data_IF_187096597900
#
_entry.id   IF_187096597900
#
_cell.length_a   1.000
_cell.length_b   1.000
_cell.length_c   1.000
_cell.angle_alpha   90.00
_cell.angle_beta   90.00
_cell.angle_gamma   90.00
#
_symmetry.space_group_name_H-M   'P 1'
#
loop_
_entity.id
_entity.type
_entity.pdbx_description
1 polymer ?
#
# COMPACT_ATOMS: atom_id res chain seq x y z
N UNK A 1 -9.78 35.18 -35.05
CA UNK A 1 -10.81 34.97 -33.66
C UNK A 1 -10.43 33.59 -33.12
N UNK A 2 -9.30 33.06 -33.56
CA UNK A 2 -9.07 31.52 -33.05
C UNK A 2 -8.25 32.08 -31.71
N UNK A 3 -7.86 33.00 -31.54
CA UNK A 3 -6.42 33.44 -30.74
C UNK A 3 -7.02 33.88 -29.38
N UNK A 4 -8.43 34.08 -28.95
CA UNK A 4 -9.71 33.98 -28.14
C UNK A 4 -9.71 33.31 -27.21
N UNK A 5 -9.91 32.00 -27.63
CA UNK A 5 -10.61 30.95 -27.71
C UNK A 5 -9.66 30.03 -27.46
N UNK A 6 -8.15 30.11 -27.38
CA UNK A 6 -7.04 29.49 -26.92
C UNK A 6 -6.21 30.76 -25.45
N UNK A 7 -6.46 31.57 -25.42
CA UNK A 7 -6.21 32.41 -23.99
C UNK A 7 -7.48 31.90 -23.07
N UNK A 8 -8.65 32.06 -23.72
CA UNK A 8 -9.52 31.24 -22.51
C UNK A 8 -9.43 30.23 -21.94
N UNK A 9 -8.90 29.04 -22.80
CA UNK A 9 -8.33 27.85 -22.17
C UNK A 9 -7.37 27.73 -21.36
N UNK A 10 -6.43 28.08 -21.59
CA UNK A 10 -4.94 28.16 -20.97
C UNK A 10 -5.39 29.10 -19.91
N UNK A 11 -6.28 30.08 -19.33
CA UNK A 11 -6.87 30.94 -18.24
C UNK A 11 -7.23 29.40 -17.10
N UNK A 12 -8.19 29.29 -18.04
CA UNK A 12 -8.99 28.30 -17.13
C UNK A 12 -8.12 26.97 -16.73
N UNK A 13 -7.33 26.79 -17.60
CA UNK A 13 -6.35 25.19 -16.60
C UNK A 13 -5.46 25.58 -15.88
N UNK A 14 -4.91 27.07 -15.61
CA UNK A 14 -4.08 27.37 -14.74
C UNK A 14 -4.53 27.62 -13.34
N UNK A 15 -6.40 28.14 -13.33
CA UNK A 15 -7.04 28.51 -12.64
C UNK A 15 -7.13 26.53 -11.55
N UNK A 16 -7.18 26.00 -12.75
CA UNK A 16 -7.76 24.60 -12.12
C UNK A 16 -6.57 23.94 -11.24
N UNK A 17 -5.41 24.34 -11.32
CA UNK A 17 -4.00 23.62 -11.34
C UNK A 17 -4.12 24.82 -9.88
N UNK A 18 -3.77 25.45 -9.84
CA UNK A 18 -3.95 26.74 -8.78
C UNK A 18 -5.02 26.32 -7.17
N UNK A 19 -6.45 26.36 -7.74
CA UNK A 19 -7.17 25.71 -7.31
C UNK A 19 -6.94 24.43 -6.00
N UNK A 20 -6.51 23.57 -7.25
CA UNK A 20 -6.24 22.12 -6.69
C UNK A 20 -4.63 21.85 -5.52
N UNK A 21 -3.77 22.86 -6.02
CA UNK A 21 -2.82 23.33 -5.45
C UNK A 21 -3.37 23.62 -3.73
N UNK A 22 -4.25 24.28 -3.70
CA UNK A 22 -4.54 25.15 -2.89
C UNK A 22 -5.74 24.10 -1.74
N UNK A 23 -6.48 23.28 -2.57
CA UNK A 23 -7.35 22.41 -2.33
C UNK A 23 -6.37 21.33 -1.31
N UNK A 24 -5.18 20.70 -1.55
CA UNK A 24 -4.12 19.71 -1.39
C UNK A 24 -3.44 20.40 0.10
N UNK A 25 -2.96 21.56 -0.33
CA UNK A 25 -2.32 22.20 1.18
C UNK A 25 -3.41 22.28 2.09
N UNK A 26 -4.65 22.70 2.39
CA UNK A 26 -5.77 23.23 3.28
C UNK A 26 -5.95 21.46 3.66
N UNK A 27 -5.52 20.57 3.20
CA UNK A 27 -6.28 19.08 3.44
C UNK A 27 -4.70 18.43 4.28
N UNK A 28 -4.00 18.66 3.65
CA UNK A 28 -2.46 18.23 4.18
C UNK A 28 -2.40 18.97 5.84
N UNK A 29 -2.90 20.21 6.13
CA UNK A 29 -2.56 21.19 7.00
C UNK A 29 -3.78 20.77 7.70
N UNK A 30 -5.02 20.13 7.41
CA UNK A 30 -5.81 19.51 8.13
C UNK A 30 -5.56 18.47 9.07
N UNK A 31 -5.25 17.54 8.31
CA UNK A 31 -4.45 16.39 8.82
C UNK A 31 -2.94 16.89 9.60
N UNK A 32 -2.54 17.64 9.59
CA UNK A 32 -1.50 17.87 10.36
C UNK A 32 -1.77 17.79 12.14
N UNK A 33 -2.96 19.04 11.68
CA UNK A 33 -3.54 19.42 13.07
C UNK A 33 -4.35 18.83 13.82
N UNK A 34 -5.00 17.34 12.91
CA UNK A 34 -5.81 16.39 13.83
C UNK A 34 -4.67 15.08 13.40
N UNK A 35 -3.52 14.52 14.06
CA UNK A 35 -2.79 13.39 13.95
C UNK A 35 -4.18 12.46 14.03
N UNK A 36 -4.11 11.09 13.56
CA UNK A 36 -4.95 9.95 13.56
C UNK A 36 -4.69 9.92 15.26
N UNK A 37 -5.87 9.85 15.83
CA UNK A 37 -5.47 9.68 17.29
C UNK A 37 -4.97 8.44 17.22
N UNK A 38 -3.38 7.97 18.08
CA UNK A 38 -3.09 7.25 18.45
C UNK A 38 -3.37 5.37 18.22
N UNK A 39 -3.28 4.55 17.29
CA UNK A 39 -4.13 3.75 16.85
C UNK A 39 -4.33 2.71 17.79
N UNK A 40 -5.25 2.96 18.78
CA UNK A 40 -5.41 1.93 20.22
C UNK A 40 -4.88 1.16 20.28
N UNK A 41 -4.29 0.20 21.32
CA UNK A 41 -3.30 -0.56 21.10
C UNK A 41 -3.94 -1.82 20.50
N UNK A 42 -3.86 -2.57 20.11
CA UNK A 42 -4.04 -3.91 19.13
C UNK A 42 -4.12 -4.59 20.45
N UNK A 43 -5.64 -4.29 20.45
CA UNK A 43 -5.94 -5.37 21.91
C UNK A 43 -5.29 -7.08 21.38
N UNK A 44 -4.22 -7.42 22.37
CA UNK A 44 -4.00 -8.77 22.51
C UNK A 44 -4.64 -10.15 22.44
N UNK A 45 -4.85 -10.02 20.96
CA UNK A 45 -5.94 -11.19 20.32
C UNK A 45 -5.74 -12.47 21.95
N UNK A 46 -7.08 -12.58 22.57
CA UNK A 46 -7.54 -13.44 23.97
C UNK A 46 -6.77 -15.07 23.10
N UNK A 47 -6.38 -15.26 24.37
CA UNK A 47 -5.34 -16.64 24.20
C UNK A 47 -6.40 -17.51 23.99
N UNK A 48 -6.45 -18.41 22.81
CA UNK A 48 -7.29 -19.36 22.38
C UNK A 48 -7.07 -20.46 22.73
N UNK A 49 -7.85 -20.75 24.06
CA UNK A 49 -8.07 -21.91 24.78
C UNK A 49 -8.50 -23.43 24.12
N UNK A 50 -7.30 -23.61 24.03
CA UNK A 50 -7.87 -24.76 23.07
C UNK A 50 -7.35 -25.96 23.75
N UNK A 51 -7.91 -25.91 24.94
CA UNK A 51 -8.26 -27.38 26.25
C UNK A 51 -9.58 -27.66 25.49
N UNK A 52 -10.53 -26.87 24.97
CA UNK A 52 -11.84 -27.93 24.29
C UNK A 52 -12.08 -28.51 22.72
N UNK A 53 -11.08 -29.11 22.55
CA UNK A 53 -10.88 -29.80 21.41
C UNK A 53 -11.54 -30.82 22.02
N UNK A 54 -12.36 -31.53 22.49
CA UNK A 54 -12.71 -32.60 23.36
C UNK A 54 -12.33 -33.87 22.08
N UNK A 55 -11.48 -34.39 22.44
CA UNK A 55 -11.42 -36.10 21.11
C UNK A 55 -12.56 -36.92 21.93
N UNK A 56 -13.20 -37.23 20.52
CA UNK A 56 -14.52 -38.20 20.50
C UNK A 56 -13.76 -40.04 20.65
N UNK A 57 -12.84 -39.84 21.02
CA UNK A 57 -11.78 -41.20 21.39
C UNK A 57 -11.64 -41.26 22.73
N UNK A 58 -12.37 -41.91 23.73
CA UNK A 58 -12.20 -41.85 25.04
C UNK A 58 -11.41 -43.50 24.65
N UNK A 59 -9.94 -43.24 24.76
CA UNK A 59 -8.65 -44.28 25.16
C UNK A 59 -8.44 -44.06 26.33
N UNK A 60 -8.83 -44.21 27.50
CA UNK A 60 -8.06 -44.70 28.60
C UNK A 60 -6.66 -44.78 28.49
N UNK A 61 -5.55 -44.35 29.08
CA UNK A 61 -5.04 -44.95 30.28
C UNK A 61 -3.36 -44.34 30.69
N UNK A 62 -3.26 -43.98 31.95
CA UNK A 62 -1.97 -43.90 31.90
C UNK A 62 -1.36 -42.46 31.96
N UNK A 63 -1.62 -41.65 33.39
CA UNK A 63 -1.00 -40.76 34.15
C UNK A 63 0.82 -41.09 33.93
N UNK A 64 1.34 -40.37 32.90
CA UNK A 64 2.69 -39.90 33.02
C UNK A 64 2.80 -38.52 33.37
N UNK A 65 3.27 -38.17 34.99
CA UNK A 65 3.47 -36.97 35.08
C UNK A 65 4.55 -36.32 34.03
N UNK A 66 4.51 -35.68 33.18
CA UNK A 66 5.09 -34.83 32.16
C UNK A 66 5.69 -33.60 32.88
N UNK A 67 7.02 -34.07 33.37
CA UNK A 67 7.78 -32.89 33.91
C UNK A 67 8.42 -32.50 32.35
N UNK A 68 7.77 -31.28 32.66
CA UNK A 68 8.20 -30.43 31.62
C UNK A 68 9.52 -29.33 32.03
N UNK A 69 10.64 -30.18 31.65
CA UNK A 69 12.04 -29.46 31.20
C UNK A 69 11.54 -28.60 30.38
N UNK A 70 11.33 -27.04 31.21
CA UNK A 70 11.95 -25.70 30.95
C UNK A 70 12.66 -26.03 30.19
N UNK A 71 13.73 -25.41 29.16
CA UNK A 71 14.71 -25.09 28.42
C UNK A 71 14.85 -23.84 28.77
N UNK A 72 16.29 -23.84 29.32
CA UNK A 72 16.89 -22.24 30.10
C UNK A 72 16.56 -21.30 28.91
N UNK A 73 16.29 -20.27 28.88
CA UNK A 73 16.12 -19.15 28.19
C UNK A 73 17.27 -18.73 27.60
N UNK A 74 17.82 -19.25 26.67
CA UNK A 74 18.87 -18.24 25.98
C UNK A 74 18.59 -17.17 25.54
N UNK A 75 19.01 -16.10 26.29
CA UNK A 75 19.05 -14.61 26.01
C UNK A 75 20.05 -14.80 24.46
N UNK A 76 19.19 -13.46 23.60
CA UNK A 76 19.61 -13.50 22.15
C UNK A 76 20.35 -12.51 21.84
N UNK A 77 21.43 -12.88 21.45
CA UNK A 77 22.49 -12.01 21.02
C UNK A 77 21.97 -11.00 20.09
N UNK A 78 21.17 -10.65 19.26
CA UNK A 78 20.94 -9.58 18.66
C UNK A 78 20.80 -8.14 19.20
N UNK A 79 20.70 -8.34 20.93
CA UNK A 79 20.45 -6.54 21.43
C UNK A 79 21.64 -5.50 21.49
N UNK A 80 23.05 -6.20 21.24
CA UNK A 80 24.34 -5.25 20.39
C UNK A 80 23.97 -4.62 19.45
N UNK A 81 23.76 -4.84 18.50
CA UNK A 81 23.76 -4.46 17.08
C UNK A 81 23.15 -2.73 16.70
N UNK A 82 23.76 -1.92 17.77
CA UNK A 82 23.36 -0.47 17.57
C UNK A 82 24.21 0.27 16.53
N UNK A 83 24.27 -0.20 15.38
CA UNK A 83 25.33 0.04 14.44
C UNK A 83 24.53 1.57 14.03
N UNK A 84 25.68 2.61 14.33
CA UNK A 84 25.31 4.14 14.05
C UNK A 84 24.96 3.79 12.74
N UNK A 85 23.37 4.69 11.98
CA UNK A 85 23.24 4.98 10.84
C UNK A 85 24.35 5.86 10.71
N UNK A 86 25.10 6.45 9.12
CA UNK A 86 25.32 6.97 8.33
C UNK A 86 25.01 8.92 8.92
N UNK A 87 25.69 9.29 8.74
CA UNK A 87 25.45 10.54 8.70
C UNK A 87 25.13 11.23 7.14
N UNK A 88 23.82 11.23 6.96
CA UNK A 88 23.47 11.52 5.12
C UNK A 88 24.16 12.69 5.34
N UNK A 89 24.77 13.64 4.24
CA UNK A 89 25.65 14.45 3.97
C UNK A 89 24.12 15.09 2.98
N UNK A 90 23.76 16.69 3.28
CA UNK A 90 23.18 17.22 2.31
C UNK A 90 23.17 16.97 0.80
N UNK A 91 22.38 16.65 -0.15
CA UNK A 91 22.90 16.75 -1.29
C UNK A 91 22.45 17.72 -1.93
N UNK A 92 23.45 18.70 -1.95
CA UNK A 92 23.32 20.40 -2.67
C UNK A 92 22.35 19.90 -3.69
N UNK A 93 21.80 21.33 -3.93
CA UNK A 93 20.92 21.09 -5.35
C UNK A 93 21.17 21.37 -6.50
N UNK A 94 21.00 20.61 -6.92
CA UNK A 94 21.85 20.75 -8.75
C UNK A 94 20.33 21.34 -9.51
N UNK A 95 20.39 22.80 -9.42
CA UNK A 95 20.19 23.03 -10.87
C UNK A 95 20.16 22.71 -12.48
N UNK A 96 19.30 22.14 -12.43
CA UNK A 96 19.00 21.94 -13.86
C UNK A 96 18.45 23.18 -14.46
N UNK A 97 19.37 23.67 -15.60
CA UNK A 97 18.87 24.75 -16.99
C UNK A 97 17.80 23.99 -17.68
N UNK A 98 16.65 25.07 -17.82
CA UNK A 98 15.58 24.58 -19.10
C UNK A 98 16.05 24.72 -19.98
N UNK A 99 16.50 23.44 -21.00
CA UNK A 99 16.33 23.78 -22.11
C UNK A 99 14.81 23.56 -22.64
N UNK A 100 14.69 24.48 -23.70
CA UNK A 100 13.26 24.56 -24.37
C UNK A 100 13.41 23.54 -25.29
N UNK A 101 12.08 22.45 -25.50
CA UNK A 101 12.13 21.79 -26.28
C UNK A 101 10.80 22.32 -26.57
N UNK A 102 11.15 22.51 -28.36
CA UNK A 102 10.30 22.91 -29.34
C UNK A 102 9.14 21.72 -29.43
N UNK A 103 7.80 21.34 -29.27
CA UNK A 103 6.89 20.56 -29.79
C UNK A 103 6.53 20.87 -30.97
N UNK A 104 7.04 19.85 -32.34
CA UNK A 104 6.82 19.20 -32.90
C UNK A 104 5.28 19.22 -33.99
N UNK A 105 4.69 19.91 -34.39
CA UNK A 105 3.34 19.80 -34.56
C UNK A 105 2.35 18.60 -35.74
N UNK A 106 2.97 17.08 -35.39
CA UNK A 106 1.80 16.04 -35.84
C UNK A 106 0.95 15.90 -34.61
N UNK A 107 -0.32 16.42 -34.33
CA UNK A 107 -1.51 16.01 -33.04
C UNK A 107 -2.03 15.43 -34.20
N UNK A 108 -2.41 13.99 -33.78
CA UNK A 108 -2.86 12.93 -33.92
C UNK A 108 -4.68 13.20 -33.20
N UNK A 109 -5.55 12.93 -33.82
CA UNK A 109 -7.07 13.29 -33.08
C UNK A 109 -7.20 12.30 -32.08
N UNK A 110 -7.07 12.91 -30.81
CA UNK A 110 -7.17 12.18 -29.38
C UNK A 110 -8.85 12.51 -29.01
N UNK A 111 -9.63 12.83 -29.78
CA UNK A 111 -11.05 13.14 -29.09
C UNK A 111 -11.82 12.42 -29.46
N UNK A 112 -11.37 10.81 -29.87
CA UNK A 112 -12.60 9.92 -29.83
C UNK A 112 -12.25 8.32 -29.95
N UNK A 113 -11.54 8.07 -28.57
CA UNK A 113 -10.88 6.98 -28.16
C UNK A 113 -10.72 6.65 -26.67
N UNK A 114 -12.00 7.85 -26.17
CA UNK A 114 -11.65 7.30 -25.03
C UNK A 114 -12.46 6.71 -23.61
N UNK A 115 -13.70 6.72 -24.61
CA UNK A 115 -15.50 6.05 -23.83
C UNK A 115 -15.01 4.69 -24.03
N UNK A 116 -14.95 3.94 -24.47
CA UNK A 116 -15.59 2.31 -25.05
C UNK A 116 -14.64 1.19 -24.82
N UNK A 117 -13.37 0.83 -23.90
CA UNK A 117 -12.46 0.52 -23.86
C UNK A 117 -12.00 -0.25 -22.23
N UNK A 118 -12.96 -0.15 -21.15
CA UNK A 118 -12.27 -0.90 -20.02
C UNK A 118 -12.02 -2.24 -20.70
N UNK A 119 -10.83 -2.60 -21.29
CA UNK A 119 -10.25 -4.19 -21.38
C UNK A 119 -9.22 -3.86 -20.53
N UNK A 120 -8.83 -3.92 -19.55
CA UNK A 120 -7.96 -4.50 -18.65
C UNK A 120 -7.29 -5.79 -19.73
N UNK A 121 -6.02 -5.55 -20.13
CA UNK A 121 -5.05 -6.83 -20.32
C UNK A 121 -5.68 -7.92 -19.38
N UNK A 122 -5.77 -9.39 -19.64
CA UNK A 122 -5.28 -10.47 -18.64
C UNK A 122 -4.14 -10.05 -17.62
N UNK A 123 -4.15 -9.38 -16.78
CA UNK A 123 -2.92 -8.97 -16.09
C UNK A 123 -2.41 -10.14 -15.06
N UNK A 124 -1.26 -10.24 -15.86
CA UNK A 124 -0.28 -11.04 -15.24
C UNK A 124 0.12 -11.19 -13.65
N UNK A 125 -0.92 -11.79 -12.74
CA UNK A 125 -0.77 -11.35 -11.79
C UNK A 125 0.33 -12.01 -10.80
N UNK A 126 1.11 -13.21 -11.36
CA UNK A 126 2.27 -14.09 -11.56
C UNK A 126 3.07 -13.03 -11.39
N UNK A 127 3.57 -12.41 -12.05
CA UNK A 127 4.33 -11.05 -12.34
C UNK A 127 4.49 -9.92 -11.03
N UNK A 128 3.59 -9.73 -10.94
CA UNK A 128 3.27 -8.97 -9.73
C UNK A 128 3.46 -9.22 -8.10
N UNK A 129 3.92 -8.45 -7.40
CA UNK A 129 4.20 -8.19 -6.11
C UNK A 129 2.88 -8.29 -5.13
N UNK A 130 3.66 -9.29 -4.06
CA UNK A 130 2.36 -9.08 -2.79
C UNK A 130 1.72 -7.62 -2.77
N UNK A 131 2.50 -7.18 -2.42
CA UNK A 131 1.87 -5.34 -2.06
C UNK A 131 0.61 -5.51 -3.03
N UNK A 132 1.08 -5.34 -4.78
CA UNK A 132 0.39 -5.18 -5.76
C UNK A 132 -0.81 -5.67 -5.09
N UNK A 133 -0.66 -7.18 -5.01
CA UNK A 133 -1.98 -7.50 -5.39
C UNK A 133 -2.90 -7.76 -3.89
N UNK A 134 -2.75 -7.60 -2.74
CA UNK A 134 -3.65 -7.06 -1.80
C UNK A 134 -3.85 -5.27 -1.89
N UNK A 135 -3.14 -4.68 -2.47
CA UNK A 135 -3.83 -3.75 -2.97
C UNK A 135 -5.06 -4.23 -3.85
N UNK A 136 -4.46 -4.34 -5.04
CA UNK A 136 -6.26 -4.71 -5.87
C UNK A 136 -7.20 -5.66 -5.50
N UNK A 137 -6.99 -6.55 -4.39
CA UNK A 137 -7.83 -7.18 -3.77
C UNK A 137 -8.53 -6.25 -2.60
N UNK A 138 -7.89 -5.28 -1.98
CA UNK A 138 -8.08 -4.31 -1.50
C UNK A 138 -9.15 -3.46 -1.97
N UNK A 139 -8.79 -3.27 -3.30
CA UNK A 139 -9.65 -2.08 -4.02
C UNK A 139 -11.06 -3.08 -4.52
N UNK A 140 -11.06 -4.13 -4.72
CA UNK A 140 -12.30 -5.33 -5.30
C UNK A 140 -12.72 -5.21 -3.60
N UNK A 141 -12.80 -4.77 -2.76
CA UNK A 141 -13.40 -5.50 -1.05
C UNK A 141 -13.09 -6.45 -0.86
N UNK A 142 -12.52 -7.71 -1.02
CA UNK A 142 -12.30 -8.80 -0.69
C UNK A 142 -12.04 -9.12 0.48
N UNK A 143 -12.57 -10.21 1.15
CA UNK A 143 -12.59 -10.16 2.62
C UNK A 143 -11.41 -10.87 2.70
N UNK A 144 -10.37 -11.05 3.61
CA UNK A 144 -9.72 -11.25 4.41
C UNK A 144 -8.10 -12.02 3.64
N UNK A 145 -8.46 -11.47 2.37
CA UNK A 145 -7.00 -11.08 1.38
C UNK A 145 -5.85 -10.54 2.68
N UNK A 146 -5.98 -9.87 3.69
CA UNK A 146 -4.43 -9.78 4.16
C UNK A 146 -3.67 -11.07 4.83
N UNK A 147 -4.10 -11.99 4.95
CA UNK A 147 -3.71 -13.34 5.69
C UNK A 147 -3.84 -14.45 4.32
N UNK A 148 -4.42 -13.98 3.16
CA UNK A 148 -3.91 -14.93 1.91
C UNK A 148 -2.48 -14.93 1.49
N UNK A 149 -2.06 -16.21 0.87
CA UNK A 149 -0.59 -16.01 0.55
C UNK A 149 -0.55 -15.63 -1.04
N UNK A 150 0.56 -15.06 -1.62
CA UNK A 150 0.33 -15.32 -2.98
C UNK A 150 -0.28 -15.65 -4.27
N UNK A 151 -0.46 -16.64 -4.06
CA UNK A 151 -0.74 -17.99 -4.69
C UNK A 151 -2.53 -17.98 -4.93
N UNK A 152 -3.13 -18.20 -3.42
CA UNK A 152 -4.22 -17.53 -3.16
C UNK A 152 -4.99 -16.14 -3.57
N UNK A 153 -4.41 -15.23 -3.31
CA UNK A 153 -4.62 -13.90 -4.03
C UNK A 153 -4.34 -13.47 -5.18
N UNK A 154 -3.86 -14.32 -6.08
CA UNK A 154 -4.04 -15.25 -7.66
C UNK A 154 -5.19 -15.50 -7.75
N UNK A 155 -5.55 -16.80 -7.13
CA UNK A 155 -6.72 -17.47 -7.56
C UNK A 155 -7.91 -16.75 -7.52
N UNK A 156 -8.09 -15.65 -6.14
CA UNK A 156 -9.34 -14.79 -6.07
C UNK A 156 -9.61 -13.80 -6.95
N UNK A 157 -8.29 -13.63 -7.47
CA UNK A 157 -8.19 -12.87 -8.37
C UNK A 157 -8.38 -12.73 -9.84
N UNK A 158 -8.36 -13.81 -10.23
CA UNK A 158 -8.40 -14.74 -11.50
C UNK A 158 -9.94 -15.43 -11.47
N UNK A 159 -10.88 -14.75 -10.18
CA UNK A 159 -12.01 -15.28 -10.18
C UNK A 159 -13.37 -14.69 -10.50
#
# INVERSE_FOLDING_TARGET
MQDVLTLATNSIALFGAAYFLTALTAHLWHCWQHPPAKAAPIATVEEFDLAEIIDPYGLLADSTPIALLLPASESHPWELAVERMPEVEPIAAVRQPAAAVEPSADALDVGELLEAIDIEPPSDYALMTIRELKRIASDRKIPGYSKRTKAELIELLTV
#
